data_IF_578388506185
#
_entry.id   IF_578388506185
#
_cell.length_a   1.000
_cell.length_b   1.000
_cell.length_c   1.000
_cell.angle_alpha   90.00
_cell.angle_beta   90.00
_cell.angle_gamma   90.00
#
_symmetry.space_group_name_H-M   'P 1'
#
loop_
_entity.id
_entity.type
_entity.pdbx_description
1 polymer ?
#
# COMPACT_ATOMS: atom_id res chain seq x y z
N UNK A 1 5.16 23.99 -14.83
CA UNK A 1 6.37 22.92 -13.98
C UNK A 1 5.79 22.46 -12.55
N UNK A 2 4.61 22.99 -11.76
CA UNK A 2 4.35 23.15 -10.49
C UNK A 2 3.25 22.04 -10.65
N UNK A 3 2.41 21.77 -11.60
CA UNK A 3 1.72 20.48 -11.42
C UNK A 3 2.35 19.43 -11.80
N UNK A 4 3.52 19.59 -12.69
CA UNK A 4 4.60 18.02 -12.95
C UNK A 4 4.79 17.71 -11.43
N UNK A 5 5.51 18.94 -10.83
CA UNK A 5 6.18 18.42 -9.23
C UNK A 5 4.69 17.82 -8.55
N UNK A 6 4.07 18.44 -8.73
CA UNK A 6 2.45 17.81 -7.91
C UNK A 6 2.52 16.62 -8.17
N UNK A 7 2.79 16.29 -9.54
CA UNK A 7 2.42 14.36 -10.29
C UNK A 7 3.11 13.99 -9.54
N UNK A 8 4.22 14.22 -9.74
CA UNK A 8 5.52 12.84 -9.46
C UNK A 8 5.66 13.42 -7.52
N UNK A 9 5.37 13.96 -6.93
CA UNK A 9 4.52 14.00 -5.69
C UNK A 9 3.97 13.01 -4.93
N UNK A 10 2.72 12.75 -6.05
CA UNK A 10 1.74 12.17 -5.45
C UNK A 10 2.07 10.50 -6.01
N UNK A 11 2.86 10.26 -7.34
CA UNK A 11 3.65 8.98 -7.27
C UNK A 11 3.99 8.72 -6.53
N UNK A 12 5.07 9.41 -5.33
CA UNK A 12 6.06 8.65 -4.57
C UNK A 12 5.49 8.67 -3.83
N UNK A 13 4.52 9.43 -3.37
CA UNK A 13 3.21 9.44 -2.41
C UNK A 13 2.79 8.22 -2.38
N UNK A 14 2.17 7.73 -3.20
CA UNK A 14 1.50 6.63 -3.31
C UNK A 14 2.26 5.41 -3.57
N UNK A 15 3.53 5.69 -3.95
CA UNK A 15 3.99 4.32 -3.75
C UNK A 15 5.16 3.95 -2.80
N UNK A 16 4.97 5.01 -1.97
CA UNK A 16 5.15 5.13 -0.48
C UNK A 16 4.24 4.52 0.76
N UNK A 17 3.16 4.72 -0.42
CA UNK A 17 1.86 4.03 0.79
C UNK A 17 1.71 2.63 0.65
N UNK A 18 1.53 2.29 -0.50
CA UNK A 18 1.68 0.81 -1.21
C UNK A 18 3.26 -0.01 -0.34
N UNK A 19 3.78 0.55 -0.20
CA UNK A 19 4.92 0.11 0.51
C UNK A 19 4.61 -0.26 2.28
N UNK A 20 4.40 0.86 2.75
CA UNK A 20 3.78 1.34 3.82
C UNK A 20 2.80 0.26 3.92
N UNK A 21 1.65 0.45 3.34
CA UNK A 21 0.72 -0.49 3.87
C UNK A 21 1.33 -2.01 3.70
N UNK A 22 2.28 -3.10 3.01
CA UNK A 22 2.57 -3.48 3.12
C UNK A 22 3.83 -4.00 4.12
N UNK A 23 4.46 -3.43 3.97
CA UNK A 23 5.98 -3.77 5.51
C UNK A 23 5.39 -2.72 6.51
N UNK A 24 4.96 -1.88 6.59
CA UNK A 24 4.71 -1.20 7.54
C UNK A 24 4.67 -0.91 9.37
N UNK A 25 4.21 -2.62 8.81
CA UNK A 25 3.59 -3.00 10.73
C UNK A 25 5.02 -3.73 11.30
N UNK A 26 5.95 -3.83 10.35
CA UNK A 26 7.43 -4.34 11.30
C UNK A 26 8.21 -2.86 12.37
N UNK A 27 7.80 -1.84 11.53
CA UNK A 27 8.28 -0.04 12.16
C UNK A 27 6.81 -0.52 13.83
N UNK A 28 6.20 -1.09 13.67
CA UNK A 28 5.56 -1.13 15.59
C UNK A 28 6.61 -1.79 16.06
N UNK A 29 7.66 -2.68 15.98
CA UNK A 29 8.75 -3.11 16.63
C UNK A 29 9.05 -1.79 17.36
N UNK A 30 9.35 -0.54 17.05
CA UNK A 30 9.85 0.38 16.84
C UNK A 30 8.65 1.36 18.21
N UNK A 31 7.89 1.80 17.28
CA UNK A 31 7.08 2.44 17.93
C UNK A 31 5.16 1.89 18.18
N UNK A 32 4.75 1.67 19.41
CA UNK A 32 3.46 1.23 19.62
C UNK A 32 2.13 1.46 19.33
N UNK A 33 2.25 2.85 18.97
CA UNK A 33 1.34 3.43 18.40
C UNK A 33 1.26 3.30 17.10
N UNK A 34 2.21 2.71 15.95
CA UNK A 34 1.93 2.93 14.52
C UNK A 34 0.64 1.79 14.12
N UNK A 35 0.46 0.66 14.34
CA UNK A 35 -0.71 -0.17 14.16
C UNK A 35 -1.90 0.81 14.14
N UNK A 36 -2.19 2.07 14.98
CA UNK A 36 -3.38 2.65 15.07
C UNK A 36 -3.24 3.64 13.35
N UNK A 37 -2.06 3.97 12.79
CA UNK A 37 -2.23 4.52 11.84
C UNK A 37 -2.10 3.35 10.31
N UNK A 38 -1.02 1.82 10.58
CA UNK A 38 -1.07 1.37 10.14
C UNK A 38 -2.58 0.05 9.52
N UNK A 39 -2.95 -0.10 10.36
CA UNK A 39 -4.33 -0.71 10.14
C UNK A 39 -5.12 -0.15 9.27
N UNK A 40 -5.45 1.15 9.63
CA UNK A 40 -6.68 1.38 8.85
C UNK A 40 -6.28 1.98 7.35
N UNK A 41 -4.53 2.25 7.33
CA UNK A 41 -4.25 2.29 5.96
C UNK A 41 -3.53 1.00 4.86
N UNK A 42 -3.78 0.11 5.63
CA UNK A 42 -3.87 -1.34 5.16
C UNK A 42 -4.87 -2.07 4.49
N UNK A 43 -6.42 -1.57 5.26
CA UNK A 43 -7.69 -2.13 4.97
C UNK A 43 -8.08 -1.38 3.95
N UNK A 44 -7.40 -0.16 3.91
CA UNK A 44 -7.87 0.40 3.09
C UNK A 44 -7.31 -0.12 1.46
N UNK A 45 -6.10 0.14 1.68
CA UNK A 45 -5.72 -0.84 0.09
C UNK A 45 -6.36 -1.68 -0.01
N UNK A 46 -6.07 -3.05 0.85
CA UNK A 46 -7.12 -3.84 0.58
C UNK A 46 -8.72 -3.91 0.23
N UNK A 47 -9.15 -3.10 0.95
CA UNK A 47 -10.30 -2.41 0.27
C UNK A 47 -10.67 -1.85 -1.19
N UNK A 48 -9.60 -1.33 -1.54
CA UNK A 48 -9.41 -1.01 -2.97
C UNK A 48 -9.25 -2.17 -3.48
N UNK A 49 -8.19 -2.78 -4.09
CA UNK A 49 -7.92 -4.34 -4.24
C UNK A 49 -9.54 -5.00 -4.41
N UNK A 50 -9.64 -5.06 -3.38
CA UNK A 50 -11.24 -5.94 -3.71
C UNK A 50 -12.02 -5.46 -4.07
N UNK A 51 -12.46 -4.25 -4.37
CA UNK A 51 -13.66 -3.58 -4.95
C UNK A 51 -13.36 -3.27 -6.29
N UNK A 52 -11.98 -3.53 -6.42
CA UNK A 52 -11.71 -3.01 -7.64
C UNK A 52 -11.87 -2.08 -8.47
N UNK A 53 -12.02 -0.81 -7.27
CA UNK A 53 -12.10 0.86 -7.69
C UNK A 53 -10.26 1.13 -7.90
N UNK A 54 -10.35 2.52 -8.48
CA UNK A 54 -9.29 3.53 -8.58
C UNK A 54 -8.96 3.89 -7.29
N UNK A 55 -7.76 4.05 -6.75
CA UNK A 55 -7.19 4.76 -5.45
C UNK A 55 -7.61 6.53 -5.75
N UNK A 56 -8.20 6.75 -4.67
CA UNK A 56 -8.20 8.65 -5.17
C UNK A 56 -6.80 8.94 -5.62
N UNK A 57 -5.44 8.67 -4.92
CA UNK A 57 -4.28 9.25 -5.45
C UNK A 57 -4.03 8.98 -6.52
N UNK A 58 -4.56 8.26 -7.01
CA UNK A 58 -4.31 8.13 -8.29
C UNK A 58 -5.10 8.95 -9.39
N UNK A 59 -6.48 9.15 -9.04
CA UNK A 59 -7.58 10.20 -9.51
C UNK A 59 -7.00 11.46 -9.46
N UNK A 60 -6.05 11.65 -8.40
CA UNK A 60 -5.48 13.40 -7.92
C UNK A 60 -4.12 13.74 -8.93
N UNK A 61 -3.60 12.36 -9.37
CA UNK A 61 -2.02 12.18 -9.76
C UNK A 61 -2.38 12.19 -11.15
N UNK A 62 -3.31 12.16 -11.79
CA UNK A 62 -4.13 12.61 -13.19
C UNK A 62 -4.68 13.94 -13.29
N UNK A 63 -4.98 14.47 -12.20
CA UNK A 63 -5.71 15.60 -12.24
C UNK A 63 -4.68 16.67 -12.67
N UNK A 64 -3.66 16.26 -11.97
CA UNK A 64 -2.03 17.30 -11.83
C UNK A 64 -1.41 16.92 -13.35
N UNK A 65 -1.70 15.85 -13.66
CA UNK A 65 -0.72 15.93 -15.16
C UNK A 65 -1.66 16.13 -16.26
N UNK A 66 -3.15 16.34 -16.16
CA UNK A 66 -3.67 17.38 -17.06
C UNK A 66 -3.64 18.73 -16.69
N UNK A 67 -3.47 19.46 -15.98
CA UNK A 67 -3.23 20.27 -15.67
C UNK A 67 -1.88 21.34 -16.07
N UNK A 68 -0.51 19.81 -16.16
CA UNK A 68 0.69 20.25 -16.24
C UNK A 68 0.37 20.00 -18.54
N UNK A 69 -0.43 19.85 -18.37
CA UNK A 69 -0.78 19.32 -20.33
C UNK A 69 -0.54 18.40 -20.49
N UNK A 70 -0.37 17.03 -19.42
CA UNK A 70 0.34 15.84 -19.81
C UNK A 70 -0.64 15.15 -19.95
N UNK A 71 -0.52 13.58 -20.95
CA UNK A 71 -1.74 12.95 -20.79
C UNK A 71 -2.09 12.00 -19.44
N UNK A 72 -3.39 12.07 -19.10
CA UNK A 72 -3.38 10.98 -18.17
C UNK A 72 -3.60 9.81 -18.58
N UNK A 73 -3.64 8.90 -17.53
CA UNK A 73 -4.29 7.61 -17.67
C UNK A 73 -5.67 6.81 -17.04
N UNK A 74 -5.94 5.92 -17.64
CA UNK A 74 -7.15 5.45 -16.90
C UNK A 74 -7.00 4.04 -15.83
N UNK A 75 -5.88 3.24 -16.16
CA UNK A 75 -5.26 2.43 -15.34
C UNK A 75 -5.26 2.31 -14.03
N UNK A 76 -5.66 1.72 -13.08
CA UNK A 76 -5.04 1.69 -11.42
C UNK A 76 -3.47 2.06 -11.87
N UNK A 77 -2.89 2.51 -10.69
CA UNK A 77 -1.57 2.76 -10.31
C UNK A 77 -0.40 1.72 -10.69
N UNK A 78 -0.95 0.68 -9.78
CA UNK A 78 -0.03 -0.69 -10.12
C UNK A 78 -0.44 -1.09 -11.78
N UNK A 79 -1.69 -1.33 -11.93
CA UNK A 79 -1.96 -1.90 -13.70
C UNK A 79 -0.55 -0.73 -14.47
N UNK A 80 -0.64 0.59 -14.24
CA UNK A 80 0.13 1.40 -15.02
C UNK A 80 1.48 1.83 -15.31
N UNK A 81 2.50 1.25 -13.66
CA UNK A 81 3.67 1.28 -13.38
C UNK A 81 4.43 0.20 -13.33
N UNK A 82 3.63 -0.76 -12.56
CA UNK A 82 4.18 -2.21 -12.34
C UNK A 82 3.51 -3.56 -13.03
N UNK A 83 2.37 -3.55 -13.39
CA UNK A 83 1.83 -4.34 -14.14
C UNK A 83 2.60 -4.25 -15.75
N UNK A 84 2.16 -3.01 -16.21
CA UNK A 84 2.13 -2.91 -18.11
C UNK A 84 3.54 -3.04 -17.88
N UNK A 85 5.20 -3.02 -17.25
CA UNK A 85 6.04 -3.65 -17.41
C UNK A 85 6.37 -4.98 -17.81
N UNK A 86 5.26 -5.94 -16.37
CA UNK A 86 5.32 -7.59 -16.04
C UNK A 86 4.32 -8.37 -16.89
N UNK A 87 3.30 -7.63 -16.73
CA UNK A 87 2.20 -8.42 -17.66
C UNK A 87 1.42 -7.21 -18.65
N UNK A 88 1.40 -7.54 -19.47
CA UNK A 88 0.92 -6.77 -20.89
C UNK A 88 -0.44 -6.70 -21.33
N UNK A 89 -1.26 -7.65 -20.32
CA UNK A 89 -2.84 -8.07 -20.84
C UNK A 89 -3.61 -7.38 -19.71
N UNK A 90 -2.66 -5.87 -18.58
CA UNK A 90 -3.52 -5.84 -17.33
C UNK A 90 -3.81 -6.33 -16.71
N UNK A 91 -4.59 -5.59 -15.50
CA UNK A 91 -4.89 -5.90 -14.15
C UNK A 91 -6.31 -6.94 -14.23
N UNK A 92 -6.50 -7.59 -13.94
CA UNK A 92 -7.50 -8.58 -14.61
C UNK A 92 -7.86 -8.71 -12.80
N UNK A 93 -9.52 -9.26 -12.34
CA UNK A 93 -9.99 -9.22 -11.13
C UNK A 93 -9.44 -10.49 -10.33
N UNK A 94 -8.69 -11.06 -10.90
CA UNK A 94 -8.00 -12.60 -10.24
C UNK A 94 -6.26 -11.71 -9.84
N UNK A 95 -5.86 -11.61 -10.53
CA UNK A 95 -4.63 -10.46 -10.31
C UNK A 95 -4.82 -9.57 -8.78
N UNK A 96 -6.33 -8.79 -8.67
CA UNK A 96 -6.43 -7.67 -7.93
C UNK A 96 -6.42 -8.66 -6.49
N UNK A 97 -7.58 -9.84 -6.96
CA UNK A 97 -7.65 -10.55 -5.82
C UNK A 97 -6.30 -10.95 -4.89
N UNK A 98 -5.57 -12.10 -5.80
CA UNK A 98 -3.74 -12.04 -5.92
C UNK A 98 -3.10 -11.23 -4.83
N UNK A 99 -3.20 -9.71 -5.58
CA UNK A 99 -2.60 -8.44 -4.52
C UNK A 99 -3.39 -8.44 -3.06
N UNK A 100 -4.18 -8.40 -3.26
CA UNK A 100 -4.87 -8.40 -1.83
C UNK A 100 -4.87 -9.17 -0.96
N UNK A 101 -4.59 -10.54 -1.57
CA UNK A 101 -4.09 -11.76 -0.93
C UNK A 101 -2.48 -11.62 0.06
N UNK A 102 -1.91 -11.25 -1.58
CA UNK A 102 -0.49 -10.80 -0.43
C UNK A 102 -0.66 -9.73 0.31
N UNK A 103 -1.15 -8.62 0.39
CA UNK A 103 -1.61 -7.58 1.68
C UNK A 103 -2.08 -8.27 2.62
N UNK A 104 -2.81 -9.24 2.67
CA UNK A 104 -3.56 -9.84 3.99
C UNK A 104 -2.22 -10.81 4.47
N UNK A 105 -1.48 -11.30 3.84
CA UNK A 105 -0.72 -12.93 3.97
C UNK A 105 0.22 -12.17 4.89
N UNK A 106 1.11 -10.99 3.96
CA UNK A 106 2.11 -10.31 4.78
C UNK A 106 1.74 -9.59 5.82
N UNK A 107 0.60 -8.78 5.71
CA UNK A 107 0.08 -8.17 7.42
C UNK A 107 -0.16 -9.06 8.52
N UNK A 108 -0.54 -10.23 7.83
CA UNK A 108 -0.73 -10.88 9.05
C UNK A 108 0.12 -11.76 9.53
N UNK A 109 1.22 -12.59 8.77
CA UNK A 109 2.64 -12.91 9.49
C UNK A 109 3.50 -11.60 10.18
N UNK A 110 3.63 -10.46 9.59
CA UNK A 110 4.25 -9.73 10.75
C UNK A 110 3.49 -9.20 11.73
N UNK A 111 1.94 -9.20 12.11
CA UNK A 111 1.38 -8.86 13.20
C UNK A 111 1.56 -10.16 14.06
N UNK A 112 1.43 -11.56 13.21
CA UNK A 112 1.64 -12.54 14.01
C UNK A 112 3.16 -13.07 15.12
N UNK A 113 3.90 -12.52 14.10
CA UNK A 113 5.54 -12.51 14.26
C UNK A 113 5.29 -11.25 15.60
N UNK A 114 4.78 -10.34 15.46
CA UNK A 114 4.81 -8.98 16.24
C UNK A 114 4.26 -9.69 17.84
N UNK A 115 2.94 -10.01 17.44
CA UNK A 115 2.64 -10.52 18.60
C UNK A 115 3.61 -11.83 19.28
N UNK A 116 3.59 -13.09 18.64
CA UNK A 116 4.47 -13.43 19.22
C UNK A 116 5.90 -13.37 20.08
N UNK A 117 6.23 -12.20 19.65
CA UNK A 117 7.71 -11.65 19.88
C UNK A 117 7.12 -10.84 21.00
N UNK A 118 6.69 -10.46 21.79
CA UNK A 118 5.70 -9.72 22.18
C UNK A 118 5.36 -10.63 23.81
N UNK A 119 4.92 -11.38 23.18
CA UNK A 119 4.47 -12.78 24.34
C UNK A 119 5.63 -13.64 25.33
N UNK A 120 6.68 -13.57 23.95
CA UNK A 120 8.03 -14.07 24.23
C UNK A 120 8.65 -12.94 25.35
N UNK A 121 8.76 -12.31 25.48
CA UNK A 121 9.52 -11.09 26.07
C UNK A 121 8.60 -10.70 27.32
N UNK A 122 7.34 -11.03 27.30
CA UNK A 122 6.59 -10.57 28.47
C UNK A 122 6.42 -11.84 29.82
N UNK A 123 7.26 -12.98 28.84
CA UNK A 123 7.13 -14.67 29.41
C UNK A 123 8.53 -14.56 30.58
N UNK A 124 9.40 -13.80 29.51
CA UNK A 124 11.10 -13.64 30.22
C UNK A 124 10.88 -12.22 31.37
N UNK A 125 10.08 -11.51 31.13
CA UNK A 125 10.04 -10.46 32.61
C UNK A 125 9.18 -11.05 33.89
N UNK A 126 8.20 -11.73 33.27
CA UNK A 126 7.62 -13.05 34.86
C UNK A 126 8.60 -13.71 35.45
N UNK A 127 9.65 -14.21 34.67
CA UNK A 127 10.39 -15.38 35.09
C UNK A 127 11.72 -15.09 35.53
N UNK A 128 12.05 -13.88 35.53
CA UNK A 128 12.99 -13.26 36.30
C UNK A 128 12.54 -11.87 37.64
#
# INVERSE_FOLDING_TARGET
MLFRIAADAVIALHLGFIVFALFGAVLAVRWRWLPLVHLPAAAWGLFIEISGRVCPLTDLENDFRLRAGQAGYRADFIEHYLLGVIYPSGLTREVQYSLAGVVLVVNAAIYTWLLWRGAFVARHRRSG
#
